data_IF_917569822610
#
_entry.id   IF_917569822610
#
_cell.length_a   1.000
_cell.length_b   1.000
_cell.length_c   1.000
_cell.angle_alpha   90.00
_cell.angle_beta   90.00
_cell.angle_gamma   90.00
#
_symmetry.space_group_name_H-M   'P 1'
#
loop_
_entity.id
_entity.type
_entity.pdbx_description
1 polymer ?
#
# COMPACT_ATOMS: atom_id res chain seq x y z
N UNK A 1 29.73 -3.93 -2.65
CA UNK A 1 29.49 -4.12 -1.27
C UNK A 1 29.59 -3.32 -0.11
N UNK A 2 28.58 -3.07 0.75
CA UNK A 2 28.56 -2.96 2.40
C UNK A 2 28.35 -4.06 3.34
N UNK A 3 29.31 -3.84 4.65
CA UNK A 3 28.82 -4.63 5.77
C UNK A 3 28.61 -3.79 6.55
N UNK A 4 27.65 -4.14 7.72
CA UNK A 4 27.52 -3.57 9.56
C UNK A 4 27.04 -4.73 10.40
N UNK A 5 27.34 -4.49 11.85
CA UNK A 5 26.76 -5.33 12.32
C UNK A 5 25.84 -4.51 13.61
N UNK A 6 24.75 -5.05 13.91
CA UNK A 6 23.70 -4.28 14.87
C UNK A 6 23.08 -5.68 15.61
N UNK A 7 23.15 -5.57 16.93
CA UNK A 7 22.34 -6.69 18.27
C UNK A 7 22.91 -8.43 17.68
N UNK A 8 24.10 -8.53 17.29
CA UNK A 8 24.59 -9.37 17.16
C UNK A 8 24.53 -10.15 15.48
N UNK A 9 23.56 -9.19 14.98
CA UNK A 9 23.46 -9.73 13.81
C UNK A 9 24.38 -9.21 12.42
N UNK A 10 25.27 -9.82 11.39
CA UNK A 10 25.77 -9.03 10.71
C UNK A 10 24.66 -8.96 9.16
N UNK A 11 24.93 -7.69 8.61
CA UNK A 11 23.89 -7.81 7.30
C UNK A 11 24.75 -7.03 6.07
N UNK A 12 24.69 -7.65 5.50
CA UNK A 12 25.41 -7.53 3.88
C UNK A 12 24.28 -6.63 2.82
N UNK A 13 25.10 -5.31 2.50
CA UNK A 13 24.40 -4.60 1.57
C UNK A 13 25.25 -5.56 -0.08
N UNK A 14 24.53 -5.85 -0.93
CA UNK A 14 25.14 -6.01 -2.63
C UNK A 14 24.04 -5.53 -3.13
N UNK A 15 25.08 -4.53 -4.54
CA UNK A 15 24.29 -4.56 -5.52
C UNK A 15 25.26 -5.20 -6.68
N UNK A 16 24.47 -5.21 -7.65
CA UNK A 16 24.91 -5.56 -8.68
C UNK A 16 24.49 -4.81 -10.23
N UNK A 17 24.65 -4.13 -10.75
CA UNK A 17 24.54 -3.14 -11.59
C UNK A 17 25.73 -1.92 -12.37
N UNK A 18 25.35 -1.83 -13.71
CA UNK A 18 26.21 -0.97 -14.46
C UNK A 18 26.03 0.42 -14.38
N UNK A 19 25.12 1.16 -13.18
CA UNK A 19 25.18 2.56 -12.91
C UNK A 19 26.21 2.97 -11.67
N UNK A 20 26.81 3.58 -11.37
CA UNK A 20 27.63 3.62 -10.50
C UNK A 20 26.66 3.08 -9.04
N UNK A 21 26.58 2.91 -8.20
CA UNK A 21 25.54 2.98 -7.12
C UNK A 21 26.50 2.42 -6.02
N UNK A 22 26.76 3.64 -4.98
CA UNK A 22 27.09 3.07 -3.45
C UNK A 22 26.29 2.50 -2.76
N UNK A 23 26.28 1.37 -2.03
CA UNK A 23 25.43 0.22 -1.20
C UNK A 23 25.64 0.90 0.24
N UNK A 24 27.03 1.69 0.65
CA UNK A 24 27.20 2.34 1.99
C UNK A 24 26.15 3.28 2.64
N UNK A 25 26.17 4.28 0.88
CA UNK A 25 24.42 5.06 1.19
C UNK A 25 23.27 4.62 1.74
N UNK A 26 22.73 3.31 1.47
CA UNK A 26 21.53 3.02 2.28
C UNK A 26 22.55 2.90 4.03
N UNK A 27 23.32 2.28 3.99
CA UNK A 27 23.58 1.85 5.47
C UNK A 27 22.83 3.07 6.66
N UNK A 28 22.94 4.02 7.09
CA UNK A 28 22.57 4.69 8.01
C UNK A 28 20.35 4.85 8.31
N UNK A 29 20.30 4.87 6.40
CA UNK A 29 18.96 4.51 6.59
C UNK A 29 17.99 2.55 6.97
N UNK A 30 19.17 1.70 6.73
CA UNK A 30 18.90 0.36 6.62
C UNK A 30 18.90 0.10 8.43
N UNK A 31 19.72 1.48 9.03
CA UNK A 31 19.96 0.70 10.61
C UNK A 31 18.70 1.29 11.15
N UNK A 32 18.34 2.44 11.35
CA UNK A 32 17.04 3.54 11.49
C UNK A 32 16.14 2.50 11.13
N UNK A 33 15.91 2.03 10.29
CA UNK A 33 14.29 1.14 9.91
C UNK A 33 14.46 -0.20 10.38
N UNK A 34 15.47 -0.89 10.52
CA UNK A 34 15.88 -2.04 11.18
C UNK A 34 15.60 -1.80 13.13
N UNK A 35 16.07 -0.62 13.31
CA UNK A 35 15.91 -0.42 14.59
C UNK A 35 13.76 -0.30 14.86
N UNK A 36 13.36 0.58 14.17
CA UNK A 36 12.28 0.51 14.19
C UNK A 36 11.26 -0.87 14.18
N UNK A 37 11.69 -1.79 13.32
CA UNK A 37 11.39 -2.84 12.79
C UNK A 37 11.38 -3.92 14.38
N UNK A 38 12.87 -3.70 14.95
CA UNK A 38 13.30 -4.53 15.92
C UNK A 38 12.57 -3.86 16.97
N UNK A 39 11.85 -3.07 17.57
CA UNK A 39 11.11 -2.24 18.41
C UNK A 39 10.00 -2.88 18.36
N UNK A 40 9.04 -3.12 17.57
CA UNK A 40 7.88 -3.63 17.46
C UNK A 40 7.54 -5.17 17.31
N UNK A 41 8.51 -6.12 16.63
CA UNK A 41 8.27 -7.84 17.15
C UNK A 41 10.10 -8.14 17.54
N UNK A 42 10.43 -7.32 18.24
CA UNK A 42 11.65 -7.96 19.00
C UNK A 42 12.80 -8.02 17.77
N UNK A 43 14.00 -8.54 18.41
CA UNK A 43 15.08 -9.16 17.54
C UNK A 43 14.65 -10.19 16.63
N UNK A 44 14.98 -10.22 15.18
CA UNK A 44 14.52 -11.18 14.76
C UNK A 44 15.60 -12.49 15.05
N UNK A 45 15.23 -13.70 14.63
CA UNK A 45 15.57 -14.80 15.17
C UNK A 45 16.74 -15.47 14.15
N UNK A 46 17.68 -14.58 13.63
CA UNK A 46 19.10 -15.15 12.68
C UNK A 46 20.47 -14.49 13.45
N UNK A 47 21.40 -15.06 12.36
CA UNK A 47 22.74 -14.24 13.05
C UNK A 47 23.53 -13.75 11.49
N UNK A 48 22.52 -13.35 10.40
CA UNK A 48 23.20 -13.04 9.38
C UNK A 48 21.86 -12.53 8.23
N UNK A 49 22.01 -11.63 7.82
CA UNK A 49 20.66 -10.54 6.76
C UNK A 49 21.92 -9.79 5.60
N UNK A 50 21.07 -10.29 4.04
CA UNK A 50 21.79 -9.98 3.13
C UNK A 50 20.50 -9.24 2.41
N UNK A 51 20.94 -7.64 2.35
CA UNK A 51 19.72 -7.02 1.50
C UNK A 51 20.43 -7.22 0.07
N UNK A 52 20.14 -7.69 -1.22
CA UNK A 52 20.61 -7.15 -2.64
C UNK A 52 19.78 -6.78 -3.35
N UNK A 53 20.55 -5.74 -4.23
CA UNK A 53 19.57 -4.78 -4.76
C UNK A 53 20.63 -5.17 -6.19
N UNK A 54 19.55 -5.23 -7.17
CA UNK A 54 20.07 -5.65 -8.82
C UNK A 54 19.09 -4.56 -9.75
N UNK A 55 19.65 -4.16 -10.26
CA UNK A 55 19.89 -3.22 -11.35
C UNK A 55 19.19 -3.86 -12.51
N UNK A 56 18.07 -2.96 -12.90
CA UNK A 56 17.39 -3.67 -14.01
C UNK A 56 16.78 -2.60 -15.23
N UNK A 57 16.35 -2.91 -15.94
CA UNK A 57 15.58 -1.77 -17.54
C UNK A 57 14.38 -1.82 -17.30
N UNK A 58 13.98 -2.29 -15.77
CA UNK A 58 12.35 -1.83 -15.56
C UNK A 58 12.28 -0.22 -15.25
N UNK A 59 11.05 0.19 -15.31
CA UNK A 59 11.07 1.16 -14.66
C UNK A 59 10.48 1.70 -13.12
N UNK A 60 9.84 0.25 -12.76
CA UNK A 60 9.16 0.04 -11.56
C UNK A 60 10.37 -0.36 -10.48
N UNK A 61 10.35 -0.10 -9.46
CA UNK A 61 10.79 -0.92 -8.75
C UNK A 61 10.42 -2.49 -8.06
N UNK A 62 10.57 -3.36 -7.57
CA UNK A 62 10.28 -4.71 -7.46
C UNK A 62 11.49 -5.03 -6.38
N UNK A 63 10.47 -6.09 -5.11
CA UNK A 63 10.87 -6.89 -3.99
C UNK A 63 10.68 -8.51 -3.92
N UNK A 64 11.56 -9.07 -3.52
CA UNK A 64 11.10 -10.14 -3.24
C UNK A 64 11.50 -10.98 -1.94
N UNK A 65 10.93 -10.97 -0.76
CA UNK A 65 11.48 -11.35 0.59
C UNK A 65 12.08 -13.06 0.60
N UNK A 66 12.94 -13.21 1.45
CA UNK A 66 12.89 -14.33 1.74
C UNK A 66 13.58 -14.21 2.95
N UNK A 67 13.55 -15.55 3.97
CA UNK A 67 13.52 -15.79 5.58
C UNK A 67 14.71 -15.42 5.94
N UNK A 68 16.08 -15.19 5.00
CA UNK A 68 17.17 -13.91 5.88
C UNK A 68 17.58 -13.43 4.66
N UNK A 69 17.14 -13.01 3.50
CA UNK A 69 17.52 -11.74 2.69
C UNK A 69 16.55 -11.31 2.08
N UNK A 70 16.47 -10.20 1.15
CA UNK A 70 15.50 -9.79 -0.03
C UNK A 70 16.46 -9.45 -0.82
N UNK A 71 15.72 -9.89 -1.97
CA UNK A 71 16.20 -8.90 -3.53
C UNK A 71 15.79 -7.96 -4.10
N UNK A 72 15.90 -6.85 -4.65
CA UNK A 72 15.16 -5.68 -4.63
C UNK A 72 15.71 -5.23 -6.42
N UNK A 73 14.71 -5.47 -6.91
CA UNK A 73 15.27 -5.20 -8.31
C UNK A 73 14.31 -4.11 -9.16
N UNK A 74 15.05 -3.22 -10.23
CA UNK A 74 14.49 -1.79 -10.69
C UNK A 74 15.75 -0.75 -11.18
N UNK A 75 14.85 0.04 -10.94
CA UNK A 75 16.33 1.50 -10.94
C UNK A 75 17.18 1.81 -9.87
N UNK A 76 17.56 0.83 -9.26
CA UNK A 76 18.17 1.20 -7.96
C UNK A 76 19.11 2.49 -8.23
N UNK A 77 20.33 2.65 -8.82
CA UNK A 77 20.71 3.53 -9.01
C UNK A 77 20.08 5.29 -9.27
N UNK A 78 18.72 5.40 -9.34
CA UNK A 78 18.17 6.46 -9.53
C UNK A 78 17.83 7.57 -8.49
N UNK A 79 18.36 8.68 -7.87
CA UNK A 79 18.62 9.08 -6.98
C UNK A 79 16.84 9.60 -6.51
N UNK A 80 16.04 9.79 -7.51
CA UNK A 80 14.58 10.30 -7.67
C UNK A 80 13.77 9.18 -6.99
N UNK A 81 14.65 7.33 -6.82
CA UNK A 81 13.53 7.07 -6.32
C UNK A 81 13.93 6.20 -5.37
N UNK A 82 14.72 7.30 -4.73
CA UNK A 82 16.07 6.86 -3.14
C UNK A 82 14.49 6.41 -2.04
N UNK A 83 13.22 7.29 -1.77
CA UNK A 83 12.99 7.45 -1.17
C UNK A 83 11.75 6.03 -1.03
N UNK A 84 11.36 5.69 -2.40
CA UNK A 84 10.87 4.46 -3.04
C UNK A 84 12.16 3.02 -2.67
N UNK A 85 12.82 3.14 -3.12
CA UNK A 85 14.20 2.40 -2.54
C UNK A 85 13.86 1.89 -1.15
N UNK A 86 13.98 3.23 0.01
CA UNK A 86 13.54 3.00 1.36
C UNK A 86 12.40 2.06 1.76
N UNK A 87 11.52 2.31 0.97
CA UNK A 87 10.26 2.22 1.08
C UNK A 87 10.00 0.84 0.36
N UNK A 88 10.36 -0.17 -0.30
CA UNK A 88 10.41 -1.38 -0.60
C UNK A 88 11.33 -2.27 0.27
N UNK A 89 12.55 -1.46 0.56
CA UNK A 89 13.16 -2.30 1.46
C UNK A 89 12.53 -2.56 2.66
N UNK A 90 12.14 -1.36 3.14
CA UNK A 90 11.49 -1.78 4.80
C UNK A 90 10.30 -2.79 4.17
N UNK A 91 9.25 -2.87 3.03
CA UNK A 91 8.43 -3.89 3.07
C UNK A 91 9.10 -5.24 3.22
N UNK A 92 9.93 -5.85 2.09
CA UNK A 92 11.12 -6.68 2.07
C UNK A 92 11.27 -7.45 3.48
N UNK A 93 11.86 -6.03 4.78
CA UNK A 93 12.50 -6.43 5.51
C UNK A 93 10.97 -6.74 6.75
N UNK A 94 10.23 -6.52 6.33
CA UNK A 94 8.97 -6.67 7.48
C UNK A 94 8.51 -8.02 7.38
N UNK A 95 8.68 -8.75 6.06
CA UNK A 95 8.57 -9.73 5.12
C UNK A 95 9.42 -11.14 6.70
N UNK A 96 10.23 -10.49 6.51
CA UNK A 96 11.05 -11.18 8.06
C UNK A 96 10.41 -11.87 8.77
N UNK A 97 9.24 -11.30 9.15
CA UNK A 97 8.55 -11.40 10.35
C UNK A 97 7.05 -12.13 9.77
N UNK A 98 6.65 -11.42 9.29
CA UNK A 98 5.46 -11.24 8.70
C UNK A 98 5.56 -11.19 6.63
N UNK A 99 5.87 -12.39 6.40
CA UNK A 99 5.48 -13.62 6.21
C UNK A 99 6.12 -14.65 6.46
N UNK A 100 7.73 -14.37 6.79
CA UNK A 100 8.06 -15.98 6.39
C UNK A 100 8.04 -16.61 7.45
N UNK A 101 8.13 -15.95 8.69
CA UNK A 101 7.67 -17.17 10.10
C UNK A 101 6.37 -16.57 10.40
N UNK A 102 5.78 -15.48 11.07
CA UNK A 102 4.46 -15.32 11.20
C UNK A 102 3.36 -15.17 9.50
N UNK A 103 3.09 -16.69 9.41
CA UNK A 103 2.36 -16.84 8.44
C UNK A 103 0.82 -17.72 8.38
N UNK A 104 0.30 -17.76 7.51
CA UNK A 104 -1.13 -18.25 7.24
C UNK A 104 -1.36 -19.71 7.10
N UNK A 105 -2.11 -20.17 7.36
CA UNK A 105 -2.29 -21.57 6.69
C UNK A 105 -2.12 -21.60 5.29
N UNK A 106 -1.78 -22.55 4.38
CA UNK A 106 -1.63 -22.71 2.65
C UNK A 106 -0.01 -22.00 2.52
N UNK A 107 0.42 -20.67 3.14
CA UNK A 107 1.55 -19.94 3.00
C UNK A 107 2.79 -21.01 3.16
N UNK A 108 2.81 -22.18 3.87
CA UNK A 108 3.83 -22.55 4.28
C UNK A 108 3.78 -24.05 5.20
N UNK A 109 4.51 -24.96 4.83
CA UNK A 109 6.06 -25.13 3.73
C UNK A 109 5.01 -24.98 1.93
N UNK A 110 6.23 -24.35 1.34
CA UNK A 110 5.67 -24.14 0.46
C UNK A 110 5.39 -24.74 -0.38
N UNK A 111 4.37 -25.49 -1.17
CA UNK A 111 4.70 -26.43 -2.40
C UNK A 111 4.32 -25.48 -4.08
N UNK A 112 5.56 -25.78 -4.83
CA UNK A 112 5.79 -25.14 -6.02
C UNK A 112 5.21 -25.50 -7.28
N UNK A 113 4.54 -27.21 -6.76
CA UNK A 113 3.75 -27.55 -7.51
C UNK A 113 2.10 -27.54 -7.98
N UNK A 114 1.92 -26.23 -7.33
CA UNK A 114 -0.03 -25.62 -7.03
C UNK A 114 0.24 -24.34 -6.72
N UNK A 115 -1.00 -23.34 -7.06
CA UNK A 115 -1.33 -22.56 -6.48
C UNK A 115 -1.53 -22.53 -4.61
N UNK A 116 -0.88 -21.62 -3.91
CA UNK A 116 -1.16 -21.16 -3.05
C UNK A 116 -2.49 -20.55 -2.43
N UNK A 117 -3.48 -20.95 -2.25
CA UNK A 117 -4.69 -19.90 -1.32
C UNK A 117 -4.87 -19.55 -0.27
N UNK A 118 -4.81 -18.40 0.03
CA UNK A 118 -5.12 -18.03 1.39
C UNK A 118 -6.30 -16.92 1.46
N UNK A 119 -6.91 -16.55 2.07
CA UNK A 119 -7.96 -15.70 2.17
C UNK A 119 -7.27 -14.63 3.48
N UNK A 120 -5.62 -15.35 3.45
CA UNK A 120 -5.05 -14.01 4.83
C UNK A 120 -3.96 -13.04 3.56
N UNK A 121 -3.82 -13.04 2.24
CA UNK A 121 -3.13 -12.05 1.86
C UNK A 121 -3.09 -10.40 2.48
N UNK A 122 -4.47 -9.84 2.80
CA UNK A 122 -4.72 -8.83 3.74
C UNK A 122 -3.73 -8.58 4.60
N UNK A 123 -3.20 -9.81 5.20
CA UNK A 123 -2.45 -10.03 6.68
C UNK A 123 -0.86 -9.61 5.72
N UNK A 124 -0.82 -10.74 5.24
CA UNK A 124 0.63 -10.76 4.50
C UNK A 124 1.27 -9.66 3.65
N UNK A 125 0.50 -9.29 3.06
CA UNK A 125 0.82 -8.26 1.94
C UNK A 125 0.58 -7.03 2.77
N UNK A 126 -0.98 -6.75 3.00
CA UNK A 126 -2.06 -5.23 3.27
C UNK A 126 -1.36 -4.83 4.78
N UNK A 127 -1.22 -5.58 5.74
CA UNK A 127 -0.39 -5.26 7.21
C UNK A 127 0.50 -4.48 6.87
N UNK A 128 1.55 -5.98 6.18
CA UNK A 128 3.22 -5.08 5.64
C UNK A 128 3.30 -3.70 5.22
N UNK A 129 2.58 -3.51 3.77
CA UNK A 129 1.68 -2.40 3.18
C UNK A 129 2.06 -0.83 4.04
N UNK A 130 1.14 -1.14 5.11
CA UNK A 130 1.00 -0.44 6.11
C UNK A 130 1.81 -0.02 7.11
N UNK A 131 3.10 -1.11 7.62
CA UNK A 131 3.87 -1.09 8.42
C UNK A 131 5.01 -0.67 7.74
N UNK A 132 5.05 -1.01 6.15
CA UNK A 132 6.01 -0.28 5.40
C UNK A 132 6.20 1.39 5.64
N UNK A 133 4.82 2.05 5.47
CA UNK A 133 5.07 3.61 5.25
C UNK A 133 4.86 3.96 7.32
N UNK A 134 4.58 3.16 8.02
CA UNK A 134 4.35 3.39 9.54
C UNK A 134 6.15 3.18 10.29
N UNK A 135 6.74 2.32 9.66
CA UNK A 135 7.90 1.96 10.27
C UNK A 135 9.14 2.95 9.55
N UNK A 136 8.74 3.54 8.37
CA UNK A 136 9.60 4.32 7.76
C UNK A 136 9.41 5.86 8.05
N UNK A 137 7.93 6.28 8.53
CA UNK A 137 7.91 7.55 9.46
C UNK A 137 8.30 7.16 11.13
N UNK A 138 8.30 6.06 11.60
CA UNK A 138 8.95 5.74 13.21
C UNK A 138 10.35 5.65 12.93
N UNK A 139 11.12 5.50 11.93
CA UNK A 139 12.84 5.29 11.92
C UNK A 139 13.45 7.05 11.40
N UNK A 140 12.04 7.59 11.39
CA UNK A 140 11.99 8.87 11.58
C UNK A 140 12.91 9.53 10.11
N UNK A 141 12.29 8.18 9.04
CA UNK A 141 13.22 8.56 7.19
C UNK A 141 12.22 9.59 6.74
N UNK A 142 10.76 9.59 7.12
CA UNK A 142 9.82 10.71 6.43
C UNK A 142 9.12 11.42 7.40
N UNK A 143 8.46 12.68 7.22
CA UNK A 143 7.63 13.03 7.85
C UNK A 143 6.15 12.79 8.27
N UNK A 144 5.45 12.89 9.63
CA UNK A 144 3.84 12.73 9.47
C UNK A 144 3.40 13.56 8.33
N UNK A 145 3.14 14.68 7.85
CA UNK A 145 2.63 14.96 6.72
C UNK A 145 2.57 14.31 5.19
N UNK A 146 3.76 13.47 5.70
CA UNK A 146 3.76 12.96 4.06
C UNK A 146 3.60 11.51 4.19
N UNK A 147 3.54 10.95 5.94
CA UNK A 147 2.61 9.38 5.93
C UNK A 147 0.80 10.05 5.74
N UNK A 148 0.41 10.83 6.55
CA UNK A 148 -0.87 11.20 6.38
C UNK A 148 -1.49 11.49 4.43
N UNK A 149 -0.45 11.99 4.06
CA UNK A 149 -0.41 12.28 2.13
C UNK A 149 -0.12 11.18 1.77
N UNK A 150 0.15 10.04 2.42
CA UNK A 150 0.24 8.61 1.54
C UNK A 150 -1.25 7.56 2.11
N UNK A 151 -1.91 7.92 3.13
CA UNK A 151 -2.90 7.46 3.66
C UNK A 151 -3.84 7.93 2.87
N UNK A 152 -3.89 9.42 2.54
CA UNK A 152 -4.73 10.07 1.93
C UNK A 152 -4.66 9.16 0.39
N UNK A 153 -3.59 9.16 -0.42
CA UNK A 153 -3.43 8.93 -2.06
C UNK A 153 -3.89 7.50 -1.64
N UNK A 154 -3.95 6.32 -0.92
CA UNK A 154 -4.47 5.51 -0.97
C UNK A 154 -5.60 5.39 -0.78
N UNK A 155 -6.52 5.88 -0.06
CA UNK A 155 -7.86 6.26 0.05
C UNK A 155 -8.31 6.46 -1.56
N UNK A 156 -7.42 7.29 -2.02
CA UNK A 156 -8.45 7.79 -3.66
C UNK A 156 -7.69 6.71 -4.18
N UNK A 157 -6.88 5.89 -4.28
CA UNK A 157 -6.73 4.92 -5.22
C UNK A 157 -7.78 4.08 -5.09
N UNK A 158 -8.13 3.31 -3.87
CA UNK A 158 -9.36 2.56 -3.50
C UNK A 158 -10.32 2.94 -4.45
N UNK A 159 -10.62 4.47 -3.65
CA UNK A 159 -11.91 4.97 -4.76
C UNK A 159 -11.98 5.07 -5.96
N UNK A 160 -11.02 5.06 -6.71
CA UNK A 160 -10.81 4.91 -7.83
C UNK A 160 -10.37 4.11 -8.91
N UNK A 161 -11.04 2.73 -7.99
CA UNK A 161 -10.88 0.97 -8.34
C UNK A 161 -12.50 0.55 -8.19
N UNK A 162 -12.81 0.98 -9.61
CA UNK A 162 -14.38 0.05 -9.43
C UNK A 162 -14.48 -1.38 -8.82
N UNK A 163 -13.46 -1.98 -9.19
CA UNK A 163 -13.46 -3.46 -8.49
C UNK A 163 -13.78 -3.40 -7.01
N UNK A 164 -13.47 -2.90 -6.37
CA UNK A 164 -13.65 -2.59 -4.84
C UNK A 164 -14.80 -3.03 -4.52
N UNK A 165 -15.97 -2.74 -5.28
CA UNK A 165 -17.70 -2.90 -5.18
C UNK A 165 -17.72 -4.33 -5.68
N UNK A 166 -17.01 -5.59 -6.14
CA UNK A 166 -17.29 -6.55 -6.45
C UNK A 166 -16.85 -7.74 -5.64
N UNK A 167 -15.71 -7.37 -4.92
CA UNK A 167 -15.23 -8.35 -3.90
C UNK A 167 -15.08 -7.68 -2.62
N UNK A 168 -14.72 -8.68 -1.76
CA UNK A 168 -14.36 -8.71 -0.62
C UNK A 168 -12.67 -8.44 -0.48
N UNK A 169 -12.43 -8.03 0.68
CA UNK A 169 -10.95 -8.12 0.96
C UNK A 169 -10.57 -9.98 1.11
N UNK A 170 -11.45 -10.58 1.68
CA UNK A 170 -10.85 -12.12 1.64
C UNK A 170 -11.14 -12.91 0.38
N UNK A 171 -12.37 -12.44 -0.24
CA UNK A 171 -12.21 -13.06 -1.94
C UNK A 171 -11.21 -12.61 -2.68
N UNK A 172 -10.66 -11.33 -2.35
CA UNK A 172 -9.78 -10.58 -3.03
C UNK A 172 -7.92 -11.35 -3.34
N UNK A 173 -7.69 -11.88 -1.70
CA UNK A 173 -6.85 -12.43 -0.97
C UNK A 173 -7.10 -14.05 -1.79
N UNK A 174 -8.00 -14.38 -1.74
CA UNK A 174 -8.15 -15.90 -1.96
C UNK A 174 -8.01 -16.41 -3.63
N UNK A 175 -8.61 -15.03 -4.01
CA UNK A 175 -8.61 -15.30 -6.07
C UNK A 175 -7.27 -14.55 -6.99
N UNK A 176 -6.46 -14.16 -6.59
CA UNK A 176 -5.12 -13.65 -6.80
C UNK A 176 -4.55 -14.31 -7.46
N UNK A 177 -4.64 -15.62 -7.72
CA UNK A 177 -4.06 -16.09 -8.78
C UNK A 177 -5.15 -16.56 -10.08
N UNK A 178 -6.20 -15.82 -9.97
CA UNK A 178 -7.14 -15.85 -11.29
C UNK A 178 -7.78 -14.45 -12.05
N UNK A 179 -7.28 -13.41 -11.60
CA UNK A 179 -7.07 -12.00 -11.91
C UNK A 179 -6.07 -11.56 -12.83
N UNK A 180 -5.44 -12.04 -12.52
CA UNK A 180 -3.98 -11.81 -13.31
C UNK A 180 -3.91 -10.37 -13.60
N UNK A 181 -4.14 -9.33 -14.53
CA UNK A 181 -3.95 -7.99 -14.36
C UNK A 181 -4.70 -6.83 -14.48
N UNK A 182 -6.48 -7.40 -14.59
CA UNK A 182 -7.71 -7.00 -14.07
C UNK A 182 -7.70 -6.53 -12.83
N UNK A 183 -6.64 -5.76 -11.92
CA UNK A 183 -7.05 -4.89 -11.01
C UNK A 183 -7.94 -4.08 -10.43
N UNK A 184 -8.26 -3.56 -11.82
CA UNK A 184 -8.84 -1.89 -12.11
C UNK A 184 -10.71 -2.68 -11.91
N UNK A 185 -11.23 -2.81 -12.48
CA UNK A 185 -12.74 -3.73 -12.40
C UNK A 185 -13.28 -4.77 -12.16
N UNK A 186 -12.22 -5.66 -12.03
CA UNK A 186 -12.95 -6.77 -11.90
C UNK A 186 -11.98 -7.24 -10.74
N UNK A 187 -11.21 -6.97 -10.42
CA UNK A 187 -10.46 -7.42 -9.08
C UNK A 187 -10.46 -6.17 -7.99
N UNK A 188 -10.32 -6.32 -6.79
CA UNK A 188 -9.91 -5.51 -5.48
C UNK A 188 -7.84 -5.76 -5.48
N UNK A 189 -7.49 -4.89 -5.46
CA UNK A 189 -6.22 -4.61 -4.96
C UNK A 189 -6.15 -4.42 -3.17
N UNK A 190 -5.46 -6.28 -2.79
CA UNK A 190 -5.17 -6.43 -1.12
C UNK A 190 -4.42 -6.00 -0.26
N UNK A 191 -3.15 -5.41 -1.46
CA UNK A 191 -2.37 -4.58 -1.04
C UNK A 191 -2.81 -3.18 -0.26
N UNK A 192 -3.64 -2.38 -1.34
CA UNK A 192 -4.68 -1.19 -1.69
C UNK A 192 -5.53 -1.24 -0.03
N UNK A 193 -6.44 -2.35 -0.06
CA UNK A 193 -7.57 -2.43 0.79
C UNK A 193 -6.68 -2.81 2.38
N UNK A 194 -5.85 -3.77 2.00
CA UNK A 194 -5.53 -4.18 2.94
C UNK A 194 -4.37 -2.97 3.97
N UNK A 195 -3.82 -2.51 3.48
CA UNK A 195 -3.17 -1.15 3.75
C UNK A 195 -4.12 -0.16 4.75
N UNK A 196 -5.16 -0.15 4.08
CA UNK A 196 -6.01 0.77 4.72
C UNK A 196 -6.91 0.42 5.95
N UNK A 197 -6.98 -1.29 5.43
CA UNK A 197 -8.01 -1.53 6.76
C UNK A 197 -7.06 -1.78 7.80
N UNK A 198 -5.73 -2.04 7.14
CA UNK A 198 -4.20 -1.82 8.69
C UNK A 198 -5.01 -0.24 9.33
N UNK A 199 -4.70 0.80 8.86
CA UNK A 199 -4.80 2.14 9.32
C UNK A 199 -6.27 2.04 9.95
N UNK A 200 -7.62 1.65 9.75
CA UNK A 200 -8.33 1.68 10.16
C UNK A 200 -8.67 0.80 11.60
N UNK A 201 -8.10 0.06 11.08
CA UNK A 201 -8.25 -1.38 12.60
C UNK A 201 -7.38 -0.98 13.24
N UNK A 202 -5.71 -0.14 13.41
CA UNK A 202 -5.27 0.36 14.32
C UNK A 202 -5.92 1.52 14.96
N UNK A 203 -6.32 2.31 14.50
CA UNK A 203 -7.44 3.94 14.47
C UNK A 203 -8.48 3.24 15.38
N UNK A 204 -9.09 2.10 15.24
CA UNK A 204 -10.28 1.62 15.99
C UNK A 204 -9.80 1.43 17.32
N UNK A 205 -9.31 0.23 17.57
CA UNK A 205 -8.33 -0.55 18.73
C UNK A 205 -8.29 0.86 19.23
N UNK A 206 -7.05 1.53 19.12
CA UNK A 206 -6.67 2.60 19.92
C UNK A 206 -7.84 3.39 20.59
N UNK A 207 -9.08 3.90 19.30
CA UNK A 207 -9.87 4.81 20.12
C UNK A 207 -10.95 3.91 20.88
N UNK A 208 -11.29 2.79 20.74
CA UNK A 208 -12.43 1.87 21.65
C UNK A 208 -11.58 1.78 22.75
N UNK A 209 -10.24 0.97 23.08
CA UNK A 209 -9.40 0.93 24.68
C UNK A 209 -8.93 2.05 24.84
N UNK A 210 -9.03 3.89 24.90
CA UNK A 210 -8.73 4.87 24.53
C UNK A 210 -7.12 4.32 24.88
N UNK A 211 -6.15 4.15 23.64
CA UNK A 211 -4.98 4.03 23.65
C UNK A 211 -4.41 2.91 23.90
N UNK A 212 -4.74 2.33 24.55
CA UNK A 212 -4.33 1.04 25.55
C UNK A 212 -4.14 -0.25 24.94
N UNK A 213 -5.13 -0.41 23.67
CA UNK A 213 -4.49 -1.78 23.08
C UNK A 213 -4.22 -0.67 21.17
N UNK A 214 -3.69 -1.10 20.76
CA UNK A 214 -2.70 -1.06 19.05
C UNK A 214 -2.79 -2.07 18.26
N UNK A 215 -2.92 -1.92 16.60
CA UNK A 215 -2.37 -3.12 16.02
C UNK A 215 -0.86 -3.39 16.08
N UNK A 216 -0.10 -2.60 16.62
CA UNK A 216 1.43 -3.21 17.25
C UNK A 216 0.96 -4.31 18.21
N UNK A 217 0.19 -4.60 19.30
CA UNK A 217 -0.05 -5.05 20.33
C UNK A 217 -0.45 -6.81 19.92
N UNK A 218 -1.38 -6.54 18.84
CA UNK A 218 -2.25 -7.32 17.94
C UNK A 218 -0.86 -8.31 17.21
N UNK A 219 -0.10 -7.89 16.75
CA UNK A 219 1.08 -8.07 15.90
C UNK A 219 1.72 -8.84 16.64
N UNK A 220 2.39 -8.21 18.20
CA UNK A 220 3.54 -8.57 18.70
C UNK A 220 2.80 -10.22 19.33
N UNK A 221 1.27 -10.23 19.81
CA UNK A 221 0.46 -11.22 20.33
C UNK A 221 0.46 -12.34 19.58
N UNK A 222 0.72 -11.90 17.87
CA UNK A 222 0.81 -13.30 16.72
C UNK A 222 1.96 -13.81 16.65
N UNK A 223 2.80 -12.73 16.58
CA UNK A 223 4.46 -13.23 16.21
C UNK A 223 4.16 -14.06 17.98
N UNK A 224 4.24 -13.58 19.12
CA UNK A 224 4.41 -14.75 20.42
C UNK A 224 3.63 -15.99 19.58
N UNK A 225 2.40 -16.05 19.74
CA UNK A 225 1.35 -17.30 19.47
C UNK A 225 1.94 -18.13 18.35
N UNK A 226 2.67 -17.56 17.33
CA UNK A 226 2.65 -17.98 15.80
C UNK A 226 4.44 -18.02 16.03
N UNK A 227 4.15 -17.02 15.12
CA UNK A 227 5.82 -16.89 14.38
C UNK A 227 6.86 -16.97 14.96
N UNK A 228 7.43 -16.77 16.38
CA UNK A 228 7.96 -17.20 17.39
C UNK A 228 8.28 -18.68 17.22
N UNK A 229 7.45 -19.65 17.18
CA UNK A 229 7.14 -21.02 17.41
C UNK A 229 7.14 -21.48 15.69
N UNK A 230 7.11 -21.06 14.39
CA UNK A 230 7.17 -21.05 13.32
C UNK A 230 5.92 -22.31 13.03
N UNK A 231 4.60 -21.78 13.42
CA UNK A 231 3.55 -22.45 13.61
C UNK A 231 2.61 -21.79 12.46
N UNK A 232 2.06 -22.08 11.72
CA UNK A 232 1.38 -21.32 10.64
C UNK A 232 -0.35 -21.10 11.71
N UNK A 233 -0.62 -19.68 10.97
CA UNK A 233 -1.90 -19.04 11.88
C UNK A 233 -3.24 -19.47 11.12
N UNK A 234 -4.57 -19.30 11.30
CA UNK A 234 -5.97 -19.41 10.75
C UNK A 234 -5.84 -17.71 10.53
N UNK A 235 -6.50 -17.53 9.14
CA UNK A 235 -6.61 -16.01 8.49
C UNK A 235 -7.16 -15.30 9.98
N UNK A 236 -8.25 -15.77 10.51
CA UNK A 236 -9.55 -15.45 11.53
C UNK A 236 -8.66 -15.39 13.09
N UNK A 237 -7.41 -15.81 13.37
CA UNK A 237 -6.53 -15.64 14.13
C UNK A 237 -6.40 -14.20 14.74
N UNK A 238 -6.26 -13.80 13.62
CA UNK A 238 -5.90 -12.01 13.24
C UNK A 238 -7.21 -11.19 13.90
N UNK A 239 -8.01 -11.77 13.84
CA UNK A 239 -9.47 -11.43 14.04
C UNK A 239 -9.67 -11.27 15.91
N UNK A 240 -9.97 -12.76 15.80
CA UNK A 240 -9.68 -13.67 17.26
C UNK A 240 -8.71 -12.46 18.29
N UNK A 241 -7.30 -12.09 17.68
CA UNK A 241 -6.53 -12.23 18.86
C UNK A 241 -6.76 -10.19 18.81
N UNK A 242 -7.30 -9.57 18.11
CA UNK A 242 -7.70 -8.28 17.87
C UNK A 242 -8.69 -8.14 19.00
N UNK A 243 -9.58 -8.87 18.83
CA UNK A 243 -11.36 -8.96 20.16
C UNK A 243 -10.49 -9.55 21.62
N UNK A 244 -9.49 -10.44 21.09
CA UNK A 244 -9.20 -10.30 23.04
C UNK A 244 -8.42 -9.80 23.89
N UNK A 245 -7.47 -8.99 22.80
CA UNK A 245 -6.66 -8.25 23.47
C UNK A 245 -7.89 -6.82 23.89
N UNK A 246 -8.70 -6.51 22.87
CA UNK A 246 -9.48 -5.42 22.80
C UNK A 246 -10.75 -5.33 24.62
N UNK A 247 -10.61 -6.80 24.37
CA UNK A 247 -12.40 -7.07 24.96
C UNK A 247 -13.43 -7.04 25.01
N UNK A 248 -13.61 -6.72 23.48
CA UNK A 248 -15.14 -6.90 22.85
C UNK A 248 -14.74 -7.28 21.73
N UNK A 249 -16.31 -7.98 20.82
CA UNK A 249 -16.49 -8.14 19.87
C UNK A 249 -15.92 -6.78 18.47
N UNK A 250 -15.91 -7.50 17.40
CA UNK A 250 -15.18 -6.54 16.66
C UNK A 250 -16.33 -7.02 14.94
N UNK A 251 -17.11 -7.97 15.14
CA UNK A 251 -17.74 -8.45 14.41
C UNK A 251 -18.44 -7.15 13.15
N UNK A 252 -19.00 -6.50 13.69
CA UNK A 252 -19.62 -5.59 12.77
C UNK A 252 -18.29 -4.52 11.64
N UNK A 253 -16.95 -4.24 12.60
CA UNK A 253 -16.06 -4.18 11.74
C UNK A 253 -15.49 -5.39 10.60
N UNK A 254 -15.21 -6.37 11.04
CA UNK A 254 -15.05 -7.38 10.46
C UNK A 254 -16.27 -8.01 9.31
N UNK A 255 -17.72 -7.78 9.28
CA UNK A 255 -18.48 -7.70 8.68
C UNK A 255 -18.17 -7.06 7.38
N UNK A 256 -18.39 -5.79 7.99
CA UNK A 256 -18.07 -4.45 6.93
C UNK A 256 -16.96 -4.65 5.87
N UNK A 257 -15.78 -4.29 6.59
CA UNK A 257 -14.49 -3.79 5.97
C UNK A 257 -13.76 -5.22 5.40
N UNK A 258 -13.90 -6.59 6.19
CA UNK A 258 -13.03 -7.61 5.59
C UNK A 258 -13.44 -8.51 4.97
N UNK A 259 -14.73 -9.00 5.48
CA UNK A 259 -15.49 -10.00 4.80
C UNK A 259 -16.55 -9.63 3.77
N UNK A 260 -16.99 -8.07 4.09
CA UNK A 260 -17.90 -6.88 3.18
C UNK A 260 -17.19 -6.47 2.26
N UNK A 261 -18.31 -5.26 1.41
CA UNK A 261 -17.40 -4.89 0.58
C UNK A 261 -18.00 -3.39 0.20
N UNK A 262 -18.43 -2.96 2.15
CA UNK A 262 -18.10 -1.29 2.67
C UNK A 262 -17.09 -0.51 2.24
N UNK A 263 -16.98 0.86 1.97
CA UNK A 263 -16.46 1.50 1.98
C UNK A 263 -15.79 2.12 3.61
N UNK A 264 -14.68 2.63 4.24
CA UNK A 264 -14.08 2.56 5.50
C UNK A 264 -14.92 3.72 5.51
N UNK A 265 -15.03 4.02 7.08
CA UNK A 265 -15.89 5.11 7.53
C UNK A 265 -14.59 6.08 7.94
N UNK A 266 -14.27 6.51 7.24
CA UNK A 266 -13.28 7.66 7.53
C UNK A 266 -12.95 8.64 8.31
N UNK A 267 -14.42 8.92 8.47
CA UNK A 267 -14.64 9.90 9.63
C UNK A 267 -14.77 9.76 11.37
N UNK A 268 -14.83 8.45 11.56
CA UNK A 268 -14.76 7.31 12.57
C UNK A 268 -13.44 7.17 12.51
N UNK A 269 -12.77 6.63 12.12
CA UNK A 269 -11.65 6.24 11.89
C UNK A 269 -11.08 7.36 12.45
N UNK A 270 -10.32 8.24 11.52
CA UNK A 270 -9.59 9.11 12.39
C UNK A 270 -9.77 10.23 13.19
N UNK A 271 -11.12 10.52 12.98
CA UNK A 271 -11.77 10.98 14.19
C UNK A 271 -11.13 10.30 15.68
N UNK A 272 -10.92 9.31 15.63
CA UNK A 272 -9.95 8.77 17.00
C UNK A 272 -8.96 9.45 16.97
N UNK A 273 -8.18 9.71 16.00
CA UNK A 273 -6.79 10.67 16.41
C UNK A 273 -7.18 12.33 15.91
N UNK A 274 -8.30 12.66 16.21
CA UNK A 274 -8.52 14.34 16.09
C UNK A 274 -7.71 14.47 14.31
N UNK A 275 -8.17 13.91 13.88
CA UNK A 275 -7.87 13.81 12.06
C UNK A 275 -8.94 13.78 11.36
N UNK A 276 -8.88 14.69 10.02
CA UNK A 276 -10.53 15.12 9.34
C UNK A 276 -9.88 14.85 8.23
N UNK A 277 -10.72 13.61 7.01
CA UNK A 277 -10.45 13.64 5.73
C UNK A 277 -11.18 14.49 4.88
N UNK A 278 -10.36 15.44 4.07
CA UNK A 278 -11.12 16.69 3.45
C UNK A 278 -10.93 16.17 1.66
N UNK A 279 -11.97 16.02 1.25
CA UNK A 279 -12.01 16.60 -0.27
C UNK A 279 -11.68 17.25 -0.66
N UNK A 280 -10.55 17.79 -1.41
CA UNK A 280 -9.97 18.80 -2.18
C UNK A 280 -10.73 18.79 -3.26
N UNK A 281 -10.53 20.20 -4.23
CA UNK A 281 -10.90 20.10 -5.27
C UNK A 281 -10.92 19.27 -6.84
N UNK A 282 -11.86 18.59 -7.24
CA UNK A 282 -11.83 17.36 -7.94
C UNK A 282 -11.14 17.93 -9.27
N UNK A 283 -10.58 16.99 -9.86
CA UNK A 283 -9.89 17.37 -11.24
C UNK A 283 -10.75 16.58 -12.22
N UNK A 284 -10.73 17.01 -13.87
CA UNK A 284 -11.60 16.26 -14.61
C UNK A 284 -10.39 15.24 -15.11
N UNK A 285 -11.24 14.01 -15.56
CA UNK A 285 -10.70 12.57 -16.02
C UNK A 285 -11.10 12.16 -17.06
N UNK A 286 -10.71 11.33 -17.37
CA UNK A 286 -11.01 10.09 -18.89
C UNK A 286 -11.84 9.03 -18.52
N UNK A 287 -10.84 8.99 -16.76
CA UNK A 287 -10.78 7.68 -16.27
C UNK A 287 -10.61 6.36 -16.85
N UNK A 288 -9.32 6.23 -17.36
CA UNK A 288 -8.51 5.26 -17.75
C UNK A 288 -7.32 4.97 -17.33
N UNK A 289 -6.65 3.60 -17.95
CA UNK A 289 -5.29 3.44 -17.67
C UNK A 289 -5.07 3.73 -18.79
N UNK A 290 -3.64 4.29 -18.82
CA UNK A 290 -2.93 4.85 -20.61
C UNK A 290 -1.72 4.35 -20.57
N UNK A 291 -1.11 3.84 -21.66
CA UNK A 291 0.22 3.31 -21.90
C UNK A 291 0.51 4.30 -22.82
N UNK A 292 2.02 4.75 -22.65
CA UNK A 292 2.09 5.74 -23.99
C UNK A 292 2.89 4.26 -25.01
N UNK A 293 2.62 5.09 -26.25
CA UNK A 293 2.81 4.32 -26.97
C UNK A 293 3.25 5.23 -28.49
N UNK A 294 3.72 4.54 -29.55
CA UNK A 294 4.00 5.50 -31.06
C UNK A 294 2.86 6.12 -31.55
N UNK A 295 3.12 6.98 -31.81
CA UNK A 295 1.59 8.42 -31.70
C UNK A 295 0.43 8.82 -30.81
N UNK A 296 0.51 7.98 -29.46
CA UNK A 296 -0.89 8.31 -28.66
C UNK A 296 -0.74 7.43 -27.40
N UNK A 297 -1.96 6.95 -27.02
CA UNK A 297 -1.87 6.68 -25.37
C UNK A 297 -2.94 5.29 -25.90
N UNK A 298 -2.30 4.28 -25.69
CA UNK A 298 -2.98 3.17 -25.89
C UNK A 298 -3.83 3.42 -24.75
N UNK A 299 -5.08 2.43 -24.21
CA UNK A 299 -6.21 1.80 -23.23
C UNK A 299 -5.76 0.55 -22.76
N UNK A 300 -4.85 0.61 -21.45
CA UNK A 300 -4.55 -0.72 -20.77
C UNK A 300 -5.72 -1.26 -20.12
N UNK A 301 -6.48 0.02 -19.71
CA UNK A 301 -7.76 0.05 -18.95
C UNK A 301 -8.80 0.68 -19.33
N UNK A 302 -10.19 0.60 -18.93
CA UNK A 302 -11.61 2.06 -19.32
C UNK A 302 -12.02 1.34 -18.06
N UNK A 303 -12.17 2.12 -16.89
CA UNK A 303 -12.75 1.95 -15.69
C UNK A 303 -14.03 1.90 -15.75
N UNK A 304 -14.62 1.21 -15.36
CA UNK A 304 -16.26 0.47 -15.43
C UNK A 304 -16.93 1.73 -14.48
N UNK A 305 -18.49 2.24 -15.16
CA UNK A 305 -18.86 3.51 -14.80
C UNK A 305 -18.17 4.62 -15.18
N UNK A 306 -17.14 4.44 -15.78
CA UNK A 306 -15.98 5.62 -15.80
C UNK A 306 -16.54 6.69 -17.64
N UNK A 307 -15.96 8.11 -17.83
CA UNK A 307 -16.49 8.94 -18.54
C UNK A 307 -15.96 7.84 -19.66
N UNK A 308 -14.72 7.26 -19.80
CA UNK A 308 -14.38 6.89 -21.59
C UNK A 308 -15.17 5.75 -21.74
N UNK A 309 -15.19 4.58 -20.70
CA UNK A 309 -16.21 3.47 -20.71
C UNK A 309 -18.01 4.59 -21.22
N UNK A 310 -18.50 5.29 -20.57
CA UNK A 310 -19.70 5.88 -21.29
C UNK A 310 -19.41 6.35 -22.48
N UNK A 311 -18.54 6.66 -23.11
CA UNK A 311 -18.31 7.24 -24.42
C UNK A 311 -17.89 6.31 -25.50
N UNK A 312 -17.55 5.64 -24.91
CA UNK A 312 -17.67 3.54 -25.83
C UNK A 312 -16.66 3.52 -25.88
N UNK A 313 -15.13 4.14 -25.72
CA UNK A 313 -13.72 3.82 -25.68
C UNK A 313 -13.98 2.33 -25.15
N UNK A 314 -12.53 1.67 -25.66
CA UNK A 314 -12.20 0.31 -25.24
C UNK A 314 -10.75 -0.14 -24.68
N UNK A 315 -10.40 -1.27 -24.16
CA UNK A 315 -9.20 -1.46 -23.86
C UNK A 315 -8.64 -1.62 -25.07
N UNK A 316 -7.59 -1.31 -25.41
CA UNK A 316 -6.85 -1.31 -26.63
C UNK A 316 -6.96 -0.15 -27.75
N UNK A 317 -7.92 0.46 -27.58
CA UNK A 317 -7.94 1.88 -28.43
C UNK A 317 -6.62 2.60 -28.46
N UNK A 318 -6.41 2.91 -28.94
CA UNK A 318 -4.92 4.43 -28.80
C UNK A 318 -5.43 5.62 -29.42
N UNK A 319 -5.41 6.68 -28.10
CA UNK A 319 -6.17 8.18 -28.09
C UNK A 319 -4.86 8.53 -28.81
N UNK A 320 -5.46 9.52 -30.30
CA UNK A 320 -4.34 10.29 -30.69
C UNK A 320 -4.28 11.88 -30.26
N UNK A 321 -6.08 12.48 -30.15
CA UNK A 321 -5.83 13.77 -29.96
C UNK A 321 -7.23 13.78 -28.88
N UNK A 322 -7.24 15.20 -28.35
CA UNK A 322 -8.11 15.83 -27.30
C UNK A 322 -8.30 16.80 -27.63
N UNK A 323 -9.18 17.31 -28.28
CA UNK A 323 -10.00 18.88 -28.72
C UNK A 323 -9.09 19.02 -29.40
N UNK A 324 -7.93 18.35 -30.55
CA UNK A 324 -7.25 18.20 -31.64
C UNK A 324 -6.03 18.54 -31.10
N UNK A 325 -5.73 18.24 -29.56
CA UNK A 325 -4.57 18.41 -29.35
C UNK A 325 -3.66 17.19 -28.83
N UNK A 326 -2.78 16.35 -29.69
CA UNK A 326 -1.91 15.80 -29.65
C UNK A 326 -1.88 14.92 -28.02
N UNK A 327 -2.80 13.52 -27.83
CA UNK A 327 -2.94 13.05 -26.89
C UNK A 327 -1.20 12.40 -26.54
N UNK A 328 -0.47 12.90 -25.17
CA UNK A 328 -0.08 12.65 -24.40
C UNK A 328 0.14 12.10 -22.93
N UNK A 329 0.71 11.72 -21.84
CA UNK A 329 0.75 11.90 -20.74
C UNK A 329 0.47 12.96 -19.93
N UNK A 330 1.97 14.04 -20.62
CA UNK A 330 1.69 15.04 -20.07
C UNK A 330 0.02 16.20 -20.25
N UNK A 331 -0.61 16.28 -21.60
CA UNK A 331 -1.76 16.77 -21.84
C UNK A 331 -2.91 15.92 -20.57
N UNK A 332 -2.81 14.68 -20.35
CA UNK A 332 -3.42 14.02 -19.23
C UNK A 332 -3.49 14.17 -18.24
N UNK A 333 -2.35 15.19 -17.25
CA UNK A 333 -1.65 15.24 -16.15
C UNK A 333 -2.31 17.17 -16.14
N UNK A 334 -2.50 17.31 -17.05
CA UNK A 334 -2.90 19.07 -17.57
C UNK A 334 -4.07 19.19 -17.73
N UNK A 335 -5.14 18.03 -17.96
CA UNK A 335 -6.90 18.32 -18.18
C UNK A 335 -6.81 19.44 -16.82
N UNK A 336 -7.30 19.66 -15.62
CA UNK A 336 -7.22 20.10 -14.67
C UNK A 336 -7.29 22.09 -14.87
N UNK A 337 -5.72 22.26 -15.70
CA UNK A 337 -5.75 23.75 -16.05
C UNK A 337 -6.74 24.16 -17.20
N UNK A 338 -7.16 23.18 -18.28
CA UNK A 338 -7.36 23.86 -19.19
C UNK A 338 -9.54 23.70 -19.19
N UNK A 339 -9.90 22.49 -18.81
CA UNK A 339 -11.14 21.79 -18.37
C UNK A 339 -11.45 21.58 -17.18
N UNK A 340 -12.87 21.75 -16.65
CA UNK A 340 -13.17 21.31 -15.85
C UNK A 340 -14.38 19.65 -15.39
N UNK A 341 -14.54 19.42 -14.15
CA UNK A 341 -15.30 18.41 -14.77
C UNK A 341 -16.73 18.48 -15.07
N UNK A 342 -17.30 17.45 -16.06
CA UNK A 342 -18.53 17.90 -16.59
C UNK A 342 -18.39 18.07 -17.92
N UNK A 343 -17.40 18.74 -18.66
CA UNK A 343 -17.16 19.31 -19.26
C UNK A 343 -16.83 18.27 -20.60
N UNK A 344 -17.05 18.97 -22.26
CA UNK A 344 -17.04 17.65 -23.11
C UNK A 344 -16.10 17.67 -23.95
N UNK A 345 -15.38 16.98 -24.47
CA UNK A 345 -14.35 17.11 -25.12
C UNK A 345 -14.36 15.98 -26.55
N UNK A 346 -14.08 16.29 -27.45
CA UNK A 346 -13.69 15.58 -28.54
C UNK A 346 -12.61 14.80 -28.34
N UNK A 347 -12.92 13.52 -28.44
CA UNK A 347 -11.87 12.46 -28.77
C UNK A 347 -11.69 11.94 -29.86
N UNK A 348 -10.29 11.80 -30.38
CA UNK A 348 -9.86 10.76 -31.20
C UNK A 348 -9.02 9.95 -31.23
N UNK A 349 -9.24 8.68 -31.72
CA UNK A 349 -8.94 7.36 -31.50
C UNK A 349 -8.96 6.16 -32.43
N UNK A 350 -8.09 5.10 -32.90
CA UNK A 350 -8.00 4.42 -33.51
C UNK A 350 -8.28 3.18 -32.54
N UNK A 351 -9.17 3.10 -33.27
CA UNK A 351 -10.06 1.44 -32.60
C UNK A 351 -9.05 -0.16 -34.05
N UNK A 352 -8.40 -0.40 -33.76
CA UNK A 352 -7.56 -1.45 -34.76
C UNK A 352 -6.90 -0.62 -35.78
N UNK A 353 -7.69 -0.38 -36.99
CA UNK A 353 -7.02 0.26 -38.00
C UNK A 353 -7.86 1.50 -38.69
N UNK A 354 -8.61 1.74 -37.77
CA UNK A 354 -10.01 2.93 -38.04
C UNK A 354 -9.85 3.83 -37.24
N UNK A 355 -9.39 5.13 -37.92
CA UNK A 355 -9.65 6.34 -36.85
C UNK A 355 -11.17 6.44 -36.41
N UNK A 356 -11.68 7.11 -35.10
CA UNK A 356 -12.69 7.11 -35.00
C UNK A 356 -12.70 8.15 -34.37
N UNK A 357 -13.69 9.21 -33.75
CA UNK A 357 -14.15 10.06 -33.12
C UNK A 357 -15.14 9.99 -32.07
N UNK A 358 -15.40 10.38 -30.86
CA UNK A 358 -16.50 10.47 -29.91
C UNK A 358 -16.45 11.95 -28.96
N UNK A 359 -17.56 12.35 -28.49
CA UNK A 359 -17.63 13.14 -27.47
C UNK A 359 -17.35 12.82 -26.29
N UNK A 360 -16.71 12.85 -25.43
CA UNK A 360 -16.72 12.38 -24.19
C UNK A 360 -17.13 13.55 -23.16
N UNK A 361 -17.57 13.03 -21.99
CA UNK A 361 -18.09 14.35 -20.80
C UNK A 361 -17.01 14.10 -19.66
N UNK A 362 -16.04 14.60 -19.10
CA UNK A 362 -14.83 14.62 -18.97
C UNK A 362 -15.74 14.40 -16.86
N UNK A 363 -15.30 12.95 -16.55
CA UNK A 363 -15.37 12.45 -15.19
C UNK A 363 -15.07 13.45 -14.21
N UNK A 364 -14.70 13.21 -12.85
CA UNK A 364 -13.95 13.50 -11.62
C UNK A 364 -13.21 12.53 -11.20
N UNK A 365 -11.84 12.66 -10.84
CA UNK A 365 -10.81 12.38 -9.93
C UNK A 365 -11.06 12.93 -8.78
N UNK A 366 -11.59 12.46 -7.41
CA UNK A 366 -11.27 13.14 -6.30
C UNK A 366 -10.64 13.33 -5.99
N UNK A 367 -9.36 14.71 -5.02
CA UNK A 367 -8.33 14.26 -4.31
C UNK A 367 -8.65 14.57 -2.86
N UNK A 368 -7.87 14.12 -1.88
CA UNK A 368 -7.72 14.12 -0.48
C UNK A 368 -6.95 14.51 -0.01
N UNK A 369 -6.94 15.31 1.39
CA UNK A 369 -6.54 15.68 2.26
C UNK A 369 -6.12 15.34 3.50
N UNK A 370 -5.52 14.45 4.36
CA UNK A 370 -5.83 14.22 5.76
C UNK A 370 -4.95 15.56 7.03
N UNK A 371 -5.98 16.12 7.84
CA UNK A 371 -5.79 17.62 8.27
C UNK A 371 -5.89 17.50 9.85
N UNK A 372 -5.24 17.77 10.47
CA UNK A 372 -5.90 18.00 11.88
C UNK A 372 -7.05 18.80 12.32
N UNK A 373 -7.94 17.99 13.11
CA UNK A 373 -9.46 18.62 13.64
C UNK A 373 -9.09 19.53 14.26
N UNK A 374 -9.24 21.22 14.14
CA UNK A 374 -8.92 22.43 14.95
C UNK A 374 -9.73 21.77 16.53
N UNK A 375 -11.20 21.31 16.20
CA UNK A 375 -11.72 20.86 17.52
C UNK A 375 -11.19 19.97 18.51
N UNK A 376 -10.08 19.11 17.77
CA UNK A 376 -9.57 17.94 18.52
C UNK A 376 -9.50 17.59 20.25
N UNK A 377 -9.75 16.80 20.90
CA UNK A 377 -9.73 16.57 22.18
C UNK A 377 -8.39 16.87 22.88
N UNK A 378 -8.39 16.81 23.69
CA UNK A 378 -6.62 16.63 24.67
C UNK A 378 -6.27 15.40 24.32
N UNK A 379 -6.99 14.02 24.24
CA UNK A 379 -7.19 12.64 23.87
C UNK A 379 -6.39 12.32 22.95
N UNK A 380 -7.33 12.46 21.99
CA UNK A 380 -7.58 12.41 20.18
C UNK A 380 -6.03 12.85 20.26
N UNK A 381 -5.70 13.82 19.96
CA UNK A 381 -4.50 14.65 20.05
C UNK A 381 -2.87 13.95 20.54
N UNK A 382 -3.24 13.43 22.01
CA UNK A 382 -2.35 12.43 22.47
C UNK A 382 -2.32 11.17 21.66
N UNK A 383 -3.41 10.39 21.32
CA UNK A 383 -3.34 9.48 20.30
C UNK A 383 -2.76 9.14 19.40
N UNK A 384 -3.36 10.79 18.79
CA UNK A 384 -2.37 10.89 17.15
C UNK A 384 -0.82 10.70 17.49
N UNK A 385 -0.44 11.98 18.65
CA UNK A 385 0.85 11.78 18.65
C UNK A 385 1.90 10.71 18.81
N UNK A 386 1.23 9.84 19.54
CA UNK A 386 1.34 8.63 20.36
C UNK A 386 1.15 7.24 18.61
N UNK A 387 0.36 7.45 17.89
CA UNK A 387 0.67 6.87 16.84
C UNK A 387 1.75 6.79 15.86
N UNK A 388 1.87 8.33 15.59
CA UNK A 388 2.91 8.66 14.58
C UNK A 388 4.00 9.22 15.31
N UNK A 389 4.71 8.74 16.63
CA UNK A 389 5.81 8.80 16.98
C UNK A 389 7.24 7.87 16.72
N UNK A 390 7.72 8.99 16.62
CA UNK A 390 9.63 8.12 16.08
C UNK A 390 9.27 6.74 17.46
N UNK A 391 10.29 5.91 16.66
CA UNK A 391 10.94 5.04 17.15
C UNK A 391 11.73 5.46 18.46
N UNK A 392 11.49 4.42 20.04
CA UNK A 392 12.29 4.83 21.10
C UNK A 392 11.04 5.97 22.06
N UNK A 393 10.41 6.94 21.14
CA UNK A 393 10.27 7.59 21.78
C UNK A 393 8.57 6.97 22.26
N UNK A 394 7.88 6.46 21.93
CA UNK A 394 6.57 5.76 22.55
C UNK A 394 6.66 5.21 24.13
N UNK A 395 5.19 5.77 24.57
CA UNK A 395 5.26 5.97 26.09
C UNK A 395 4.50 4.20 26.10
N UNK A 396 5.35 3.20 26.62
CA UNK A 396 4.92 1.69 26.80
C UNK A 396 5.61 0.82 26.58
N UNK A 397 6.59 0.90 25.64
CA UNK A 397 7.69 0.15 25.14
C UNK A 397 8.86 -0.54 26.44
N UNK A 398 8.11 -1.25 27.17
CA UNK A 398 8.76 -2.09 28.75
C UNK A 398 9.02 -3.28 28.13
N UNK A 399 10.27 -3.59 28.28
CA UNK A 399 11.07 -4.88 27.73
C UNK A 399 10.62 -6.35 28.49
#
# INVERSE_FOLDING_TARGET
MATFSMDGIDYEVVYEGHTPFSPGALVPSLKRMITACTELWGRPPLTRYVFQYLETGADFLNGLEHRNSTIITGPIADPARWDGLVAITTHEFVHLWNVKRLRPVGLGPFDYTREAHTTGLWVVEGLTEYYTDLLVLRAGLQQPVHYLSSVAGHIQELEGMPGRRNMSLEEASWTTWHFGDDRWNGALNYYVKGYLLGVALDLELRGRSNNQVSLDDVMRAMWDAYGAVDRPYQPDDVCRMAESLLGESMDDFWGRYLKGREDFDWQRFLGHAGLLLIEAEATPALQIVPKPVDGGLRLENVLAGGAAQEAGLMIGDIIVAIDGVKATPRLLGELGLQFEPGEVVNVHYFRRDRLWTTDLTLGRTAHYAIMPNPQATPAQQALRADWLAPAGARAGAQV
#
